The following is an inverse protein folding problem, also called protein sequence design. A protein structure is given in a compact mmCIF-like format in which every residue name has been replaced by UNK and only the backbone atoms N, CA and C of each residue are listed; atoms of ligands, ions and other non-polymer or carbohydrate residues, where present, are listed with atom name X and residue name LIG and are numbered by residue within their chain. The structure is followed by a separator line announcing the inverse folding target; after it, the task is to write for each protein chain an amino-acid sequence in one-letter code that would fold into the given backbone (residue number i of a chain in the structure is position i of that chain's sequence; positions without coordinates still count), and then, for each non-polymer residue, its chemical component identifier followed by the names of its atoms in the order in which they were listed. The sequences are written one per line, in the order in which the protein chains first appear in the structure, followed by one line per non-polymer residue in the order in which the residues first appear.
data_IF_804676567861
#
_entry.id   IF_804676567861
#
_cell.length_a   1.000
_cell.length_b   1.000
_cell.length_c   1.000
_cell.angle_alpha   90.00
_cell.angle_beta   90.00
_cell.angle_gamma   90.00
#
_symmetry.space_group_name_H-M   'P 1'
#
loop_
_entity.id
_entity.type
_entity.pdbx_description
1 polymer ?
#
# COMPACT_ATOMS: atom_id res chain seq x y z
N UNK A 1 -0.90 -20.50 -0.08
CA UNK A 1 -1.03 -19.50 0.48
C UNK A 1 -0.89 -18.78 1.46
N UNK A 2 0.20 -17.70 1.64
CA UNK A 2 0.50 -17.57 3.13
C UNK A 2 -0.85 -17.11 4.02
N UNK A 3 -0.16 -17.04 5.34
CA UNK A 3 -1.24 -16.25 5.99
C UNK A 3 -1.53 -14.73 6.26
N UNK A 4 -0.20 -14.10 5.66
CA UNK A 4 -0.60 -12.99 5.27
C UNK A 4 -1.52 -12.39 4.34
N UNK A 5 -1.51 -13.21 2.86
CA UNK A 5 -2.68 -13.00 1.89
C UNK A 5 -4.46 -13.38 2.84
N UNK A 6 -4.16 -14.14 3.46
CA UNK A 6 -5.51 -14.65 4.67
C UNK A 6 -5.82 -13.59 4.89
N UNK A 7 -4.73 -12.88 6.04
CA UNK A 7 -5.05 -12.00 6.68
C UNK A 7 -5.83 -10.46 5.74
N UNK A 8 -4.67 -10.04 4.87
CA UNK A 8 -5.11 -9.00 4.14
C UNK A 8 -6.54 -8.78 3.58
N UNK A 9 -6.74 -9.99 2.94
CA UNK A 9 -7.86 -10.34 2.58
C UNK A 9 -9.55 -10.46 3.07
N UNK A 10 -9.01 -11.16 4.74
CA UNK A 10 -10.32 -10.90 5.37
C UNK A 10 -10.42 -10.18 6.13
N UNK A 11 -9.09 -8.74 6.07
CA UNK A 11 -9.53 -7.75 6.36
C UNK A 11 -10.34 -6.62 5.65
N UNK A 12 -9.71 -7.12 4.06
CA UNK A 12 -11.07 -6.52 3.12
C UNK A 12 -12.21 -6.74 2.84
N UNK A 13 -12.28 -8.39 3.53
CA UNK A 13 -13.65 -8.63 3.64
C UNK A 13 -14.75 -7.98 4.48
N UNK A 14 -14.17 -7.31 5.72
CA UNK A 14 -15.06 -6.59 6.70
C UNK A 14 -15.58 -5.22 5.86
N UNK A 15 -15.24 -4.34 4.42
CA UNK A 15 -15.79 -3.64 4.14
C UNK A 15 -16.57 -3.71 2.55
N UNK A 16 -17.24 -4.55 2.28
CA UNK A 16 -17.89 -5.31 0.88
C UNK A 16 -17.41 -5.75 0.26
N UNK A 17 -17.40 -6.87 -1.02
CA UNK A 17 -16.69 -8.04 -1.26
C UNK A 17 -15.72 -8.39 -2.19
N UNK A 18 -15.30 -9.23 -1.50
CA UNK A 18 -13.88 -9.47 -1.60
C UNK A 18 -13.55 -9.00 -3.21
N UNK A 19 -12.31 -8.29 -3.76
CA UNK A 19 -11.64 -7.86 -4.95
C UNK A 19 -11.14 -9.22 -5.50
N UNK A 20 -11.18 -9.18 -7.00
CA UNK A 20 -10.63 -10.24 -7.53
C UNK A 20 -9.30 -10.39 -7.55
N UNK A 21 -8.77 -10.92 -7.45
CA UNK A 21 -7.66 -12.03 -7.52
C UNK A 21 -6.74 -11.24 -8.95
N UNK A 22 -7.34 -10.72 -10.04
CA UNK A 22 -7.47 -9.95 -11.20
C UNK A 22 -7.03 -8.37 -10.80
N UNK A 23 -7.89 -7.93 -9.84
CA UNK A 23 -7.86 -6.62 -9.64
C UNK A 23 -6.87 -6.24 -8.47
N UNK A 24 -6.17 -7.35 -7.73
CA UNK A 24 -5.03 -7.36 -6.92
C UNK A 24 -3.90 -7.35 -7.60
N UNK A 25 -3.83 -8.33 -9.00
CA UNK A 25 -2.84 -8.45 -9.44
C UNK A 25 -2.34 -7.05 -10.66
N UNK A 26 -3.73 -6.95 -11.22
CA UNK A 26 -3.59 -5.03 -11.60
C UNK A 26 -3.01 -3.87 -11.06
N UNK A 27 -3.75 -3.75 -9.62
CA UNK A 27 -3.49 -3.04 -8.65
C UNK A 27 -1.77 -2.98 -8.41
N UNK A 28 -0.79 -4.01 -7.85
CA UNK A 28 -0.04 -4.28 -8.07
C UNK A 28 1.14 -4.06 -9.10
N UNK A 29 0.59 -4.31 -9.64
CA UNK A 29 1.25 -4.36 -11.08
C UNK A 29 1.74 -2.54 -11.52
N UNK A 30 0.73 -1.76 -11.37
CA UNK A 30 0.51 -0.34 -11.35
C UNK A 30 1.11 0.22 -10.12
N UNK A 31 0.97 -0.04 -9.15
CA UNK A 31 1.60 0.58 -8.48
C UNK A 31 3.09 0.51 -7.96
N UNK A 32 3.74 -1.09 -8.30
CA UNK A 32 5.12 -1.41 -8.13
C UNK A 32 6.02 -0.62 -9.23
N UNK A 33 5.11 -0.68 -10.61
CA UNK A 33 5.80 -0.29 -11.63
C UNK A 33 6.42 1.78 -11.85
N UNK A 34 5.12 2.14 -11.95
CA UNK A 34 4.59 3.38 -12.14
C UNK A 34 4.45 4.59 -11.33
N UNK A 35 3.17 4.15 -10.47
CA UNK A 35 2.22 5.56 -10.13
C UNK A 35 2.66 5.67 -8.33
N UNK A 36 2.55 4.66 -7.21
CA UNK A 36 2.55 4.62 -6.14
C UNK A 36 3.94 4.87 -5.49
N UNK A 37 3.76 5.90 -4.57
CA UNK A 37 4.59 6.54 -3.92
C UNK A 37 4.70 6.26 -2.57
N UNK A 38 5.70 6.02 -1.40
CA UNK A 38 5.65 5.94 -0.39
C UNK A 38 6.21 7.26 0.14
N UNK A 39 5.60 8.00 0.36
CA UNK A 39 6.24 9.50 1.18
C UNK A 39 6.20 9.75 2.88
N UNK A 40 7.49 10.23 3.11
CA UNK A 40 7.62 10.70 4.41
C UNK A 40 8.34 12.25 4.29
N UNK A 41 7.06 12.54 5.13
CA UNK A 41 6.91 13.95 5.30
C UNK A 41 8.34 14.58 6.23
N UNK A 42 8.84 15.73 6.05
CA UNK A 42 9.79 15.94 6.94
C UNK A 42 9.30 16.59 8.70
N UNK A 43 7.77 16.32 8.90
CA UNK A 43 6.89 16.15 10.01
C UNK A 43 6.93 14.84 10.43
N UNK A 44 7.83 13.55 9.59
CA UNK A 44 7.43 12.39 9.96
C UNK A 44 6.15 11.78 9.82
N UNK A 45 5.29 12.28 9.06
CA UNK A 45 3.75 11.83 8.25
C UNK A 45 4.36 11.00 7.42
N UNK A 46 3.28 9.65 7.37
CA UNK A 46 3.74 8.76 6.81
C UNK A 46 2.19 8.66 5.90
N UNK A 47 2.63 9.04 4.77
CA UNK A 47 1.31 8.85 3.57
C UNK A 47 2.07 7.62 1.98
N UNK A 48 1.03 7.14 1.75
CA UNK A 48 1.06 6.83 0.48
C UNK A 48 0.22 7.42 -0.73
N UNK A 49 0.78 7.32 -2.12
CA UNK A 49 0.28 8.71 -2.78
C UNK A 49 0.03 7.99 -4.14
N UNK A 50 -0.80 7.60 -4.65
CA UNK A 50 -0.91 7.57 -6.59
C UNK A 50 -1.24 8.31 -7.03
N UNK A 51 -0.50 9.34 -8.43
CA UNK A 51 -1.14 10.17 -8.78
C UNK A 51 -1.46 9.47 -10.29
N UNK A 52 -2.71 10.00 -10.71
CA UNK A 52 -3.22 10.02 -11.99
C UNK A 52 -4.01 11.37 -13.03
N UNK A 53 -4.14 10.67 -14.24
CA UNK A 53 -4.95 11.86 -14.47
C UNK A 53 -6.38 11.18 -14.53
N UNK A 54 -6.66 10.03 -14.81
CA UNK A 54 -7.88 9.46 -14.95
C UNK A 54 -8.55 9.14 -13.22
N UNK A 55 -9.49 9.74 -13.30
CA UNK A 55 -9.65 10.27 -11.76
C UNK A 55 -10.66 8.84 -11.39
N UNK A 56 -11.63 8.05 -12.36
CA UNK A 56 -11.89 6.81 -12.39
C UNK A 56 -11.32 6.03 -12.03
N UNK A 57 -10.68 5.57 -12.15
CA UNK A 57 -9.33 4.70 -12.18
C UNK A 57 -8.84 5.05 -10.25
N UNK A 58 -9.18 6.22 -9.86
CA UNK A 58 -8.63 6.59 -8.27
C UNK A 58 -10.09 5.94 -7.39
N UNK A 59 -10.93 6.02 -8.12
CA UNK A 59 -12.12 5.96 -7.59
C UNK A 59 -12.62 4.25 -7.02
N UNK A 60 -12.35 3.94 -8.38
CA UNK A 60 -12.23 1.95 -8.85
C UNK A 60 -11.38 1.60 -7.48
N UNK A 61 -9.62 2.38 -7.33
CA UNK A 61 -9.07 1.76 -5.98
C UNK A 61 -9.67 2.01 -4.84
N UNK A 62 -10.00 3.48 -4.87
CA UNK A 62 -10.52 3.97 -3.06
C UNK A 62 -11.35 3.09 -2.39
N UNK A 63 -12.64 2.28 -3.79
CA UNK A 63 -13.67 2.09 -3.93
C UNK A 63 -13.60 0.20 -3.26
N UNK A 64 -12.71 -0.10 -4.18
CA UNK A 64 -11.87 -1.42 -4.00
C UNK A 64 -11.21 -1.84 -2.80
N UNK A 65 -10.33 -0.85 -2.34
CA UNK A 65 -9.81 -1.11 -0.80
C UNK A 65 -10.72 -0.73 0.22
N UNK A 66 -11.63 -0.06 -0.27
CA UNK A 66 -12.77 0.56 1.05
C UNK A 66 -11.92 1.53 1.75
N UNK A 67 -10.99 2.12 1.51
CA UNK A 67 -10.13 3.02 2.22
C UNK A 67 -9.35 4.37 1.68
N UNK A 68 -9.24 5.21 2.22
CA UNK A 68 -8.43 6.34 1.67
C UNK A 68 -9.02 7.62 0.91
N UNK A 69 -8.38 8.40 0.42
CA UNK A 69 -9.57 9.54 -0.19
C UNK A 69 -8.50 10.29 -1.63
N UNK A 70 -9.81 10.34 -2.30
CA UNK A 70 -9.13 10.84 -3.71
C UNK A 70 -9.35 12.38 -3.76
N UNK A 71 -8.28 13.20 -4.37
CA UNK A 71 -8.11 14.94 -4.46
C UNK A 71 -7.92 15.09 -5.55
N UNK A 72 -8.35 16.12 -5.84
CA UNK A 72 -7.75 16.66 -7.06
C UNK A 72 -6.30 17.80 -6.58
N UNK A 73 -5.14 17.75 -7.58
CA UNK A 73 -4.02 18.22 -7.46
C UNK A 73 -3.48 19.50 -8.02
N UNK A 74 -3.94 19.21 -9.35
CA UNK A 74 -3.90 19.91 -10.42
C UNK A 74 -4.97 20.33 -11.63
N UNK A 75 -4.68 21.03 -12.58
CA UNK A 75 -5.94 21.21 -13.22
C UNK A 75 -5.99 19.66 -14.54
N UNK A 76 -5.32 18.82 -14.17
CA UNK A 76 -5.74 18.12 -14.67
C UNK A 76 -5.37 16.02 -14.52
N UNK A 77 -4.89 16.09 -13.03
CA UNK A 77 -4.38 15.46 -11.90
C UNK A 77 -4.68 15.77 -10.76
N UNK A 78 -5.21 13.92 -10.16
CA UNK A 78 -5.92 13.83 -8.85
C UNK A 78 -4.89 12.89 -8.30
N UNK A 79 -4.85 12.30 -6.60
CA UNK A 79 -4.45 12.11 -5.55
C UNK A 79 -5.07 11.26 -5.81
N UNK A 80 -5.15 9.53 -5.41
CA UNK A 80 -5.56 8.84 -4.43
C UNK A 80 -4.41 9.06 -3.49
N UNK A 81 -5.15 8.83 -2.06
CA UNK A 81 -3.67 9.18 -0.46
C UNK A 81 -4.72 8.65 0.54
N UNK A 82 -3.51 8.08 0.98
CA UNK A 82 -3.99 6.76 2.13
C UNK A 82 -2.77 7.61 3.36
N UNK A 83 -3.59 8.17 4.74
CA UNK A 83 -3.00 8.88 5.93
C UNK A 83 -3.06 7.58 7.09
N UNK A 84 -4.44 7.12 7.22
CA UNK A 84 -5.26 6.16 8.05
C UNK A 84 -3.82 5.46 8.49
N UNK A 85 -3.86 5.24 9.61
CA UNK A 85 -3.11 4.45 10.61
C UNK A 85 -3.06 2.80 10.60
N UNK A 86 -4.78 2.28 10.32
CA UNK A 86 -5.06 1.49 9.88
C UNK A 86 -4.70 0.72 8.31
N UNK A 87 -5.39 1.62 7.52
CA UNK A 87 -4.84 1.71 6.31
C UNK A 87 -3.38 1.41 5.66
N UNK A 88 -2.53 2.37 6.41
CA UNK A 88 -1.72 2.02 6.41
C UNK A 88 -0.78 1.13 6.60
N UNK A 89 -0.82 -0.09 7.69
CA UNK A 89 -0.65 -1.18 7.94
C UNK A 89 -1.29 -1.89 7.22
N UNK A 90 -2.32 -2.20 6.62
CA UNK A 90 -2.58 -3.11 5.44
C UNK A 90 -1.86 -2.98 4.11
N UNK A 91 -1.08 -1.97 3.80
CA UNK A 91 -0.25 -1.26 2.48
C UNK A 91 1.00 -1.92 2.92
N UNK A 92 1.48 -1.69 3.78
CA UNK A 92 2.69 -2.32 4.43
C UNK A 92 2.51 -3.51 4.61
N UNK A 93 1.65 -4.37 4.86
CA UNK A 93 1.54 -5.82 4.38
C UNK A 93 1.27 -5.85 3.40
N UNK A 94 0.74 -5.75 2.67
CA UNK A 94 0.47 -5.95 1.36
C UNK A 94 1.62 -6.04 0.06
N UNK A 95 2.29 -4.65 0.36
CA UNK A 95 3.83 -4.49 -0.10
C UNK A 95 4.96 -4.82 0.06
N UNK A 96 5.30 -5.69 1.56
CA UNK A 96 6.44 -6.09 2.02
C UNK A 96 6.73 -7.23 1.32
N UNK A 97 8.12 -7.60 0.60
CA UNK A 97 8.28 -8.40 -0.57
C UNK A 97 7.68 -8.75 -1.63
N UNK A 98 6.86 -7.72 -1.71
CA UNK A 98 6.15 -7.86 -3.18
C UNK A 98 6.35 -6.37 -4.15
N UNK A 99 7.58 -5.74 -4.05
CA UNK A 99 8.39 -4.68 -4.54
C UNK A 99 9.91 -4.97 -5.41
N UNK A 100 9.51 -4.53 -6.78
CA UNK A 100 10.79 -5.34 -7.58
C UNK A 100 11.29 -3.64 -7.73
N UNK A 101 11.39 -3.03 -7.88
CA UNK A 101 12.06 -1.86 -8.35
C UNK A 101 12.80 -1.58 -7.00
N UNK A 102 14.17 -1.65 -7.35
CA UNK A 102 15.19 -1.00 -6.12
C UNK A 102 14.99 0.16 -5.71
N UNK A 103 14.77 1.45 -6.15
CA UNK A 103 14.51 2.78 -6.14
C UNK A 103 12.99 2.60 -5.06
N UNK A 104 11.85 2.02 -5.29
CA UNK A 104 10.75 1.53 -4.51
C UNK A 104 11.08 0.99 -3.44
N UNK A 105 11.88 -0.02 -2.93
CA UNK A 105 12.09 -0.70 -2.25
C UNK A 105 13.34 0.46 -0.93
N UNK A 106 13.75 0.84 -1.55
CA UNK A 106 14.10 1.57 -1.08
C UNK A 106 13.95 3.00 -0.14
N UNK A 107 12.63 3.64 -0.92
CA UNK A 107 11.83 4.50 -0.68
C UNK A 107 10.63 3.62 0.56
N UNK A 108 9.93 2.30 0.42
CA UNK A 108 9.12 1.60 0.74
C UNK A 108 10.38 1.04 2.47
N UNK A 109 11.53 0.69 2.47
CA UNK A 109 12.44 0.58 3.52
C UNK A 109 12.10 1.93 4.74
N UNK A 110 12.14 2.99 4.29
CA UNK A 110 12.48 4.20 4.96
C UNK A 110 10.86 4.74 5.35
N UNK A 111 9.58 4.08 4.49
CA UNK A 111 8.47 4.41 5.33
C UNK A 111 8.21 2.77 6.16
N UNK A 112 8.96 1.84 6.02
CA UNK A 112 8.69 1.41 7.08
C UNK A 112 9.19 1.04 8.38
N UNK A 113 10.82 1.45 8.01
CA UNK A 113 11.25 2.28 9.40
C UNK A 113 10.52 3.51 10.39
N UNK A 114 10.07 4.04 9.86
CA UNK A 114 9.28 5.12 9.95
C UNK A 114 7.61 4.80 10.82
N UNK A 115 7.40 3.78 10.10
CA UNK A 115 6.58 3.14 10.29
C UNK A 115 6.28 2.48 12.12
N UNK A 116 7.81 1.36 12.19
CA UNK A 116 8.07 1.00 13.13
C UNK A 116 8.37 1.81 14.14
N UNK A 117 8.88 2.89 14.23
CA UNK A 117 8.79 3.92 15.23
C UNK A 117 7.94 5.14 15.78
N UNK A 118 6.85 4.65 15.16
CA UNK A 118 5.10 5.00 15.35
C UNK A 118 4.17 3.96 15.86
N UNK A 119 4.96 2.53 15.23
CA UNK A 119 4.07 1.70 15.49
C UNK A 119 3.78 1.32 16.95
N UNK A 120 4.92 1.61 17.90
CA UNK A 120 5.30 1.14 19.19
C UNK A 120 4.15 2.54 20.10
N UNK A 121 3.81 3.73 19.38
CA UNK A 121 3.38 4.91 19.82
C UNK A 121 1.60 5.39 19.32
N UNK A 122 1.39 5.68 20.82
CA UNK A 122 -0.18 6.16 20.67
C UNK A 122 -1.47 5.38 21.14
N UNK A 123 -2.35 5.59 20.80
CA UNK A 123 -3.73 4.69 21.38
C UNK A 123 -4.01 3.20 20.91
N UNK A 124 -3.35 3.42 19.70
CA UNK A 124 -3.63 1.71 18.53
C UNK A 124 -2.27 1.37 18.30
N UNK A 125 -1.84 0.25 18.73
CA UNK A 125 -0.45 -0.53 18.48
C UNK A 125 -0.29 -1.31 17.53
N UNK A 126 0.54 -1.18 16.57
CA UNK A 126 0.42 -2.49 15.41
C UNK A 126 2.28 -2.38 16.03
N UNK A 127 1.89 -3.71 14.81
CA UNK A 127 3.24 -4.60 14.88
C UNK A 127 4.21 -4.14 14.59
N UNK A 128 5.99 -4.19 14.64
CA UNK A 128 6.68 -3.70 14.18
C UNK A 128 6.87 -4.79 12.71
N UNK A 129 7.25 -4.37 11.41
CA UNK A 129 7.36 -4.99 10.35
C UNK A 129 8.60 -5.02 9.82
N UNK A 130 9.54 -6.23 9.41
CA UNK A 130 10.80 -5.89 8.54
C UNK A 130 11.07 -6.03 7.01
N UNK A 131 11.33 -5.12 6.90
CA UNK A 131 11.00 -5.07 4.65
C UNK A 131 11.89 -6.16 4.43
N UNK A 132 10.98 -7.45 3.88
CA UNK A 132 11.75 -7.92 2.68
C UNK A 132 12.69 -7.66 1.43
N UNK A 133 13.42 -8.10 1.35
CA UNK A 133 14.30 -7.51 -0.17
C UNK A 133 14.23 -8.90 -1.03
N UNK A 134 13.11 -8.92 -2.18
CA UNK A 134 13.49 -9.52 -3.14
C UNK A 134 13.86 -9.34 -4.25
N UNK A 135 14.56 -10.02 -5.10
CA UNK A 135 14.81 -10.02 -6.14
C UNK A 135 14.00 -11.01 -7.09
N UNK A 136 13.30 -11.82 -6.98
CA UNK A 136 12.29 -12.85 -7.66
C UNK A 136 11.68 -11.64 -8.09
N UNK A 137 11.00 -12.18 -9.35
CA UNK A 137 9.25 -11.28 -9.86
C UNK A 137 8.43 -11.86 -8.79
N UNK A 138 7.82 -10.83 -8.23
CA UNK A 138 6.35 -11.01 -7.32
C UNK A 138 5.14 -11.93 -7.83
N UNK A 139 4.91 -12.97 -6.92
CA UNK A 139 3.82 -13.39 -7.28
C UNK A 139 3.07 -14.12 -6.31
N UNK A 140 1.75 -13.81 -6.33
CA UNK A 140 0.78 -14.33 -5.28
C UNK A 140 1.15 -15.31 -4.21
N UNK A 141 1.58 -16.20 -4.87
CA UNK A 141 2.72 -16.97 -4.26
C UNK A 141 3.93 -16.80 -3.78
N UNK A 142 4.21 -15.81 -2.71
CA UNK A 142 5.56 -15.87 -2.23
C UNK A 142 5.81 -17.36 -2.12
N UNK A 143 7.28 -17.69 -2.54
CA UNK A 143 7.40 -19.18 -2.67
C UNK A 143 7.65 -19.61 -1.43
N UNK A 144 7.14 -20.86 -0.71
CA UNK A 144 7.10 -21.15 0.51
C UNK A 144 8.15 -22.85 -0.33
#
# INVERSE_FOLDING_TARGET
MSAIRALILASLKINHSMPSEDFFTWFLANCRLTFGSFITTRRENLQFVITQKEISVLYMIRDTLGFGRVIQQGQRTYRYIVQDKKALELLVALFNGNLVLPTKQRNFKKFVDLYNQKAGKGRIILEKVNPIQSEILPSLDNGA
#
